data_IF_236905807110
#
_entry.id   IF_236905807110
#
_cell.length_a   1.000
_cell.length_b   1.000
_cell.length_c   1.000
_cell.angle_alpha   90.00
_cell.angle_beta   90.00
_cell.angle_gamma   90.00
#
_symmetry.space_group_name_H-M   'P 1'
#
loop_
_entity.id
_entity.type
_entity.pdbx_description
1 polymer ?
#
# COMPACT_ATOMS: atom_id res chain seq x y z
N UNK A 1 -1.40 11.38 0.79
CA UNK A 1 -0.98 12.34 1.65
C UNK A 1 -0.21 11.53 2.21
N UNK A 2 1.33 11.52 2.71
CA UNK A 2 2.44 11.07 3.30
C UNK A 2 2.94 11.49 5.02
N UNK A 3 3.44 10.60 5.54
CA UNK A 3 3.94 10.65 6.77
C UNK A 3 4.79 10.27 6.87
N UNK A 4 6.00 11.03 7.29
CA UNK A 4 7.30 10.81 7.18
C UNK A 4 7.65 11.14 8.71
N UNK A 5 8.69 10.65 9.56
CA UNK A 5 9.55 11.08 10.60
C UNK A 5 10.38 9.89 11.02
N UNK A 6 11.16 9.61 11.93
CA UNK A 6 11.96 8.95 12.52
C UNK A 6 11.06 7.18 13.13
N UNK A 7 12.15 6.88 13.07
CA UNK A 7 11.05 5.47 13.74
C UNK A 7 10.52 5.53 15.64
N UNK A 8 9.58 5.13 15.91
CA UNK A 8 8.76 4.90 16.95
C UNK A 8 8.34 6.76 17.27
N UNK A 9 7.84 7.36 16.41
CA UNK A 9 7.39 8.39 16.01
C UNK A 9 5.52 8.37 16.11
N UNK A 10 5.09 7.21 15.87
CA UNK A 10 3.79 6.89 16.30
C UNK A 10 3.41 7.31 14.58
N UNK A 11 3.81 6.89 13.41
CA UNK A 11 3.76 7.03 12.39
C UNK A 11 2.81 5.98 11.65
N UNK A 12 3.02 4.57 12.23
CA UNK A 12 2.09 3.45 11.83
C UNK A 12 0.89 3.31 12.75
N UNK A 13 0.43 3.79 14.09
CA UNK A 13 -0.21 4.60 14.65
C UNK A 13 -0.92 5.21 14.66
N UNK A 14 -0.79 6.31 14.32
CA UNK A 14 -1.37 7.55 13.17
C UNK A 14 -2.25 6.92 11.84
N UNK A 15 -1.85 6.10 11.06
CA UNK A 15 -2.29 5.88 9.86
C UNK A 15 -3.47 4.76 10.05
N UNK A 16 -2.81 3.47 10.78
CA UNK A 16 -4.23 2.66 11.68
C UNK A 16 -5.26 3.12 12.26
N UNK A 17 -4.85 4.49 13.06
CA UNK A 17 -6.05 4.82 13.80
C UNK A 17 -7.14 5.87 12.61
N UNK A 18 -6.42 6.55 11.79
CA UNK A 18 -7.46 6.65 10.64
C UNK A 18 -8.20 6.14 9.96
N UNK A 19 -6.92 5.11 9.41
CA UNK A 19 -7.94 4.15 8.59
C UNK A 19 -8.95 3.14 9.80
N UNK A 20 -9.28 2.76 10.72
CA UNK A 20 -10.27 2.30 11.33
C UNK A 20 -11.08 3.45 11.72
N UNK A 21 -10.57 4.94 11.65
CA UNK A 21 -12.19 5.83 11.75
C UNK A 21 -12.55 5.61 10.12
N UNK A 22 -12.08 5.48 9.63
CA UNK A 22 -12.70 5.77 8.11
C UNK A 22 -13.56 4.13 7.98
N UNK A 23 -12.72 2.81 8.14
CA UNK A 23 -13.49 1.83 8.50
C UNK A 23 -15.25 2.15 9.30
N UNK A 24 -15.14 2.85 10.26
CA UNK A 24 -15.87 3.10 11.26
C UNK A 24 -17.56 3.77 10.62
N UNK A 25 -16.94 4.43 9.21
CA UNK A 25 -17.68 5.71 8.63
C UNK A 25 -17.96 4.49 6.83
N UNK A 26 -17.99 3.43 7.67
CA UNK A 26 -18.06 2.47 6.16
C UNK A 26 -17.25 2.47 4.91
N UNK A 27 -16.24 3.33 4.81
CA UNK A 27 -14.95 3.41 3.83
C UNK A 27 -14.36 2.18 3.84
N UNK A 28 -14.04 2.02 2.80
CA UNK A 28 -13.57 0.58 2.25
C UNK A 28 -11.98 1.28 2.97
N UNK A 29 -10.97 0.94 3.33
CA UNK A 29 -9.46 1.26 3.53
C UNK A 29 -8.80 -0.37 3.19
N UNK A 30 -7.82 -0.33 2.57
CA UNK A 30 -6.86 -1.44 2.67
C UNK A 30 -5.69 -0.72 3.52
N UNK A 31 -4.79 -1.65 3.96
CA UNK A 31 -3.64 -1.35 4.48
C UNK A 31 -2.51 -2.34 4.26
N UNK A 32 -1.38 -2.20 4.06
CA UNK A 32 -0.29 -3.27 3.62
C UNK A 32 1.19 -3.05 4.01
N UNK A 33 1.76 -3.20 4.69
CA UNK A 33 3.17 -3.31 4.81
C UNK A 33 4.42 -2.94 3.10
N UNK A 34 4.67 -2.13 2.88
CA UNK A 34 5.09 -2.16 1.50
C UNK A 34 5.74 -2.90 1.02
N UNK A 35 6.59 -3.65 1.65
CA UNK A 35 7.24 -5.02 1.71
C UNK A 35 5.95 -5.91 1.22
N UNK A 36 5.62 -6.72 2.09
CA UNK A 36 3.91 -7.58 1.81
C UNK A 36 3.87 -6.94 0.82
N UNK A 37 3.06 -5.77 0.83
CA UNK A 37 2.30 -5.66 -0.70
C UNK A 37 2.99 -5.93 -1.85
N UNK A 38 4.54 -5.66 -2.10
CA UNK A 38 5.65 -5.96 -3.47
C UNK A 38 5.68 -7.59 -3.19
N UNK A 39 5.91 -8.12 -2.57
CA UNK A 39 5.67 -9.67 -2.40
C UNK A 39 4.06 -10.26 -2.65
N UNK A 40 3.29 -9.57 -2.30
CA UNK A 40 1.89 -10.33 -2.87
C UNK A 40 1.88 -10.11 -4.71
N UNK A 41 2.24 -8.68 -5.07
CA UNK A 41 2.32 -8.41 -6.16
C UNK A 41 3.51 -9.52 -7.17
N UNK A 42 4.09 -10.03 -6.65
CA UNK A 42 5.21 -10.50 -7.38
C UNK A 42 4.21 -12.31 -7.31
N UNK A 43 3.66 -12.68 -6.37
CA UNK A 43 3.37 -13.89 -6.19
C UNK A 43 1.76 -13.73 -7.47
N UNK A 44 1.24 -12.36 -7.37
CA UNK A 44 0.05 -12.93 -8.15
C UNK A 44 0.34 -12.49 -9.60
N UNK A 45 1.37 -11.77 -10.25
CA UNK A 45 2.46 -12.10 -11.23
C UNK A 45 2.70 -13.57 -11.26
N UNK A 46 3.27 -14.28 -10.80
CA UNK A 46 3.57 -15.35 -10.84
C UNK A 46 2.38 -16.30 -11.56
N UNK A 47 1.45 -16.32 -10.66
CA UNK A 47 -0.14 -16.42 -10.75
C UNK A 47 -0.75 -16.27 -11.73
N UNK A 48 -0.47 -15.55 -12.85
CA UNK A 48 -0.97 -14.53 -13.74
C UNK A 48 -2.28 -13.82 -13.24
N UNK A 49 -2.92 -13.84 -11.89
CA UNK A 49 -3.84 -12.75 -11.43
C UNK A 49 -3.10 -11.33 -11.13
N UNK A 50 -2.14 -10.80 -11.25
CA UNK A 50 -1.87 -9.27 -10.98
C UNK A 50 -2.62 -8.41 -11.63
N UNK A 51 -2.97 -8.30 -12.53
CA UNK A 51 -4.21 -6.82 -12.92
C UNK A 51 -5.50 -7.50 -12.23
N UNK A 52 -5.84 -8.37 -11.74
CA UNK A 52 -6.85 -8.62 -11.10
C UNK A 52 -6.67 -7.59 -9.50
N UNK A 53 -5.84 -8.15 -8.43
CA UNK A 53 -5.00 -8.07 -7.57
C UNK A 53 -4.85 -6.20 -7.61
N UNK A 54 -4.20 -5.76 -8.63
CA UNK A 54 -3.95 -4.01 -8.66
C UNK A 54 -5.21 -3.43 -9.14
N UNK A 55 -6.33 -4.15 -9.72
CA UNK A 55 -7.37 -3.48 -9.94
C UNK A 55 -8.39 -3.03 -8.47
N UNK A 56 -8.02 -4.68 -7.99
CA UNK A 56 -8.97 -4.32 -6.48
C UNK A 56 -8.53 -3.33 -5.50
N UNK A 57 -6.69 -3.62 -5.55
CA UNK A 57 -6.01 -2.32 -4.79
C UNK A 57 -6.54 -0.65 -5.29
N UNK A 58 -6.48 -0.85 -6.59
CA UNK A 58 -7.14 0.52 -7.09
C UNK A 58 -8.46 0.66 -6.92
N UNK A 59 -9.61 0.26 -6.51
CA UNK A 59 -11.00 -0.16 -6.18
C UNK A 59 -11.51 0.92 -5.04
N UNK A 60 -10.40 0.39 -4.46
CA UNK A 60 -10.72 0.87 -2.49
C UNK A 60 -10.61 2.35 -2.29
N UNK A 61 -11.40 2.93 -1.90
CA UNK A 61 -11.43 4.45 -1.40
C UNK A 61 -10.04 4.73 -0.96
N UNK A 62 -9.80 4.03 0.34
CA UNK A 62 -8.43 4.24 0.47
C UNK A 62 -7.00 3.10 1.11
N UNK A 63 -6.26 3.25 0.18
CA UNK A 63 -5.05 2.49 0.71
C UNK A 63 -3.52 3.28 1.14
N UNK A 64 -3.18 2.58 2.78
CA UNK A 64 -2.33 2.75 3.99
C UNK A 64 -1.40 2.02 3.25
N UNK A 65 -0.41 2.48 2.69
CA UNK A 65 0.91 1.94 2.47
C UNK A 65 1.85 2.08 3.47
N UNK A 66 2.25 1.37 4.61
CA UNK A 66 3.47 1.40 5.79
C UNK A 66 4.82 1.22 4.85
N UNK A 67 5.87 1.07 6.17
CA UNK A 67 7.00 0.64 5.84
C UNK A 67 8.19 1.56 4.85
N UNK A 68 7.93 2.56 4.37
CA UNK A 68 8.64 2.53 2.81
C UNK A 68 10.14 2.82 3.30
N UNK A 69 10.85 2.39 2.35
CA UNK A 69 12.22 2.80 2.59
C UNK A 69 13.02 1.62 3.35
N UNK A 70 12.10 0.41 4.12
CA UNK A 70 12.98 -0.53 4.79
C UNK A 70 14.11 -1.05 4.15
N UNK A 71 13.93 -1.58 3.21
CA UNK A 71 14.95 -2.04 2.10
C UNK A 71 15.04 -1.78 0.81
N UNK A 72 16.31 -2.17 0.39
CA UNK A 72 16.69 -1.76 -1.20
C UNK A 72 15.30 -2.18 -1.92
N UNK A 73 14.61 -1.70 -2.81
CA UNK A 73 13.64 -2.27 -3.96
C UNK A 73 14.02 -2.70 -5.37
N UNK A 74 13.90 -4.02 -6.22
CA UNK A 74 14.35 -3.89 -7.05
C UNK A 74 13.74 -2.76 -8.63
N UNK A 75 14.39 -2.93 -9.77
CA UNK A 75 13.46 -2.38 -10.79
C UNK A 75 12.33 -2.61 -10.45
N UNK A 76 11.61 -3.69 -10.84
CA UNK A 76 10.46 -4.26 -10.97
C UNK A 76 9.35 -4.04 -10.05
N UNK A 77 9.80 -3.87 -8.72
CA UNK A 77 9.51 -3.18 -7.36
C UNK A 77 9.26 -1.78 -7.12
N UNK A 78 10.20 -1.02 -8.05
CA UNK A 78 10.15 0.18 -8.13
C UNK A 78 8.70 0.82 -9.22
N UNK A 79 8.83 0.26 -10.17
CA UNK A 79 7.77 0.03 -11.57
C UNK A 79 6.56 -0.22 -10.93
N UNK A 80 6.25 -0.80 -10.08
CA UNK A 80 4.95 -1.26 -9.31
C UNK A 80 4.74 -0.23 -9.22
N UNK A 81 5.49 0.58 -7.80
CA UNK A 81 5.05 1.69 -7.06
C UNK A 81 4.39 2.87 -7.77
N UNK A 82 5.79 3.18 -8.67
CA UNK A 82 5.34 4.41 -9.89
C UNK A 82 3.64 4.10 -10.49
N UNK A 83 3.33 2.97 -11.16
CA UNK A 83 2.29 2.47 -11.66
C UNK A 83 0.88 2.97 -10.78
N UNK A 84 1.23 2.06 -9.38
CA UNK A 84 0.32 2.55 -8.20
C UNK A 84 -0.08 3.83 -7.65
N UNK A 85 0.95 4.46 -7.94
CA UNK A 85 0.96 5.77 -7.51
C UNK A 85 -0.05 6.74 -8.96
N UNK A 86 0.79 6.65 -10.25
CA UNK A 86 0.14 6.89 -10.81
C UNK A 86 -1.68 6.91 -11.36
N UNK A 87 -1.72 5.71 -11.17
CA UNK A 87 -3.23 5.18 -11.19
C UNK A 87 -4.29 5.76 -10.59
N UNK A 88 -3.92 6.34 -9.50
CA UNK A 88 -4.29 7.04 -7.95
C UNK A 88 -4.37 8.32 -7.65
N UNK A 89 -3.09 8.86 -8.67
CA UNK A 89 -3.44 10.37 -8.71
C UNK A 89 -4.51 10.89 -9.50
#
# INVERSE_FOLDING_TARGET
MIIVGPTGTGKTHLATALGKKLCRESVGVQFFSLNLFLEECQAEKSSGRYLNFIKRTKNVAVLILDDFGLRNYSHDEAVIIVDLLEERY
#
